data_IF_133862106451
#
_entry.id   IF_133862106451
#
_cell.length_a   1.000
_cell.length_b   1.000
_cell.length_c   1.000
_cell.angle_alpha   90.00
_cell.angle_beta   90.00
_cell.angle_gamma   90.00
#
_symmetry.space_group_name_H-M   'P 1'
#
loop_
_entity.id
_entity.type
_entity.pdbx_description
1 polymer ?
#
# COMPACT_ATOMS: atom_id res chain seq x y z
N UNK A 1 -21.63 -62.55 -41.39
CA UNK A 1 -21.51 -61.24 -41.79
C UNK A 1 -22.11 -59.99 -40.57
N UNK A 2 -23.34 -60.79 -40.38
CA UNK A 2 -24.00 -60.18 -39.12
C UNK A 2 -23.21 -59.74 -37.90
N UNK A 3 -22.76 -60.77 -37.56
CA UNK A 3 -21.95 -60.95 -35.92
C UNK A 3 -20.64 -60.14 -35.78
N UNK A 4 -19.69 -60.16 -37.45
CA UNK A 4 -18.64 -59.46 -36.91
C UNK A 4 -19.26 -58.10 -37.45
N UNK A 5 -20.30 -57.70 -38.13
CA UNK A 5 -20.52 -55.99 -37.90
C UNK A 5 -20.65 -55.71 -36.39
N UNK A 6 -21.46 -56.57 -35.59
CA UNK A 6 -21.85 -56.10 -34.49
C UNK A 6 -20.10 -56.25 -33.71
N UNK A 7 -19.57 -56.76 -34.04
CA UNK A 7 -18.10 -56.95 -33.07
C UNK A 7 -17.33 -55.61 -33.55
N UNK A 8 -17.37 -55.47 -34.98
CA UNK A 8 -16.39 -53.79 -35.03
C UNK A 8 -17.41 -52.85 -34.62
N UNK A 9 -18.60 -52.72 -34.50
CA UNK A 9 -19.69 -51.75 -33.71
C UNK A 9 -18.77 -51.87 -32.40
N UNK A 10 -18.91 -52.36 -32.12
CA UNK A 10 -18.66 -52.19 -30.24
C UNK A 10 -17.08 -52.25 -30.24
N UNK A 11 -15.94 -52.74 -30.97
CA UNK A 11 -14.73 -52.37 -30.43
C UNK A 11 -14.74 -50.81 -31.33
N UNK A 12 -15.19 -50.14 -32.29
CA UNK A 12 -15.81 -48.63 -32.44
C UNK A 12 -15.93 -47.71 -31.58
N UNK A 13 -17.17 -48.82 -31.00
CA UNK A 13 -17.32 -47.56 -29.79
C UNK A 13 -16.50 -47.72 -28.48
N UNK A 14 -15.48 -48.87 -28.24
CA UNK A 14 -14.87 -48.74 -27.52
C UNK A 14 -13.78 -47.66 -27.81
N UNK A 15 -13.30 -47.60 -28.98
CA UNK A 15 -12.26 -46.64 -29.50
C UNK A 15 -12.93 -45.24 -29.30
N UNK A 16 -13.86 -44.72 -29.41
CA UNK A 16 -13.76 -43.80 -29.40
C UNK A 16 -13.61 -42.98 -27.92
N UNK A 17 -12.28 -41.92 -28.64
CA UNK A 17 -11.76 -41.52 -27.02
C UNK A 17 -12.97 -40.44 -25.84
N UNK A 18 -13.44 -40.96 -25.37
CA UNK A 18 -14.07 -40.32 -24.00
C UNK A 18 -12.77 -38.90 -24.00
N UNK A 19 -13.32 -37.69 -24.61
CA UNK A 19 -13.16 -36.67 -24.13
C UNK A 19 -14.09 -36.70 -22.47
N UNK A 20 -12.57 -36.86 -22.16
CA UNK A 20 -12.88 -36.87 -20.25
C UNK A 20 -12.38 -35.42 -20.22
N UNK A 21 -12.72 -34.54 -20.50
CA UNK A 21 -13.26 -32.84 -19.88
C UNK A 21 -12.62 -33.22 -18.19
N UNK A 22 -11.65 -33.74 -17.83
CA UNK A 22 -11.05 -33.41 -16.20
C UNK A 22 -10.91 -31.57 -16.37
N UNK A 23 -11.96 -31.27 -16.45
CA UNK A 23 -12.45 -29.97 -16.21
C UNK A 23 -12.07 -29.80 -14.48
N UNK A 24 -10.56 -29.58 -13.83
CA UNK A 24 -10.53 -29.37 -12.59
C UNK A 24 -11.22 -28.18 -12.34
N UNK A 25 -12.22 -28.87 -11.38
CA UNK A 25 -13.02 -27.89 -10.90
C UNK A 25 -12.39 -27.00 -10.01
N UNK A 26 -12.57 -25.18 -10.92
CA UNK A 26 -11.81 -24.57 -10.07
C UNK A 26 -12.56 -23.49 -9.09
N UNK A 27 -11.96 -23.79 -8.02
CA UNK A 27 -13.53 -23.10 -7.04
C UNK A 27 -12.81 -22.07 -6.68
N UNK A 28 -13.44 -20.76 -6.27
CA UNK A 28 -13.14 -19.39 -5.59
C UNK A 28 -13.42 -19.66 -4.13
N UNK A 29 -12.01 -19.84 -3.34
CA UNK A 29 -12.61 -20.12 -1.95
C UNK A 29 -12.92 -18.62 -1.67
N UNK A 30 -12.49 -17.44 -2.03
CA UNK A 30 -12.94 -16.32 -1.38
C UNK A 30 -13.39 -15.40 -2.71
N UNK A 31 -13.70 -14.53 -2.64
CA UNK A 31 -14.57 -13.57 -3.03
C UNK A 31 -15.02 -12.31 -2.44
N UNK A 32 -14.09 -11.35 -2.73
CA UNK A 32 -14.54 -9.99 -2.59
C UNK A 32 -15.12 -9.05 -3.46
N UNK A 33 -15.98 -8.70 -3.47
CA UNK A 33 -16.54 -7.81 -4.28
C UNK A 33 -16.95 -5.96 -4.15
N UNK A 34 -16.19 -5.61 -3.93
CA UNK A 34 -16.53 -3.66 -3.60
C UNK A 34 -16.62 -3.28 -4.31
N UNK A 35 -17.67 -2.08 -4.07
CA UNK A 35 -18.26 -1.24 -4.84
C UNK A 35 -17.88 0.28 -4.11
N UNK A 36 -17.25 0.86 -4.78
CA UNK A 36 -16.92 2.25 -4.53
C UNK A 36 -17.79 3.46 -5.42
N UNK A 37 -18.60 3.94 -5.19
CA UNK A 37 -19.21 4.90 -5.62
C UNK A 37 -18.10 6.41 -5.31
N UNK A 38 -18.51 7.10 -7.05
CA UNK A 38 -18.18 8.54 -6.87
C UNK A 38 -17.09 8.49 -6.17
N UNK A 39 -15.76 7.49 -6.26
CA UNK A 39 -14.37 6.88 -5.75
C UNK A 39 -13.60 8.53 -6.18
N UNK A 40 -12.70 7.59 -7.80
CA UNK A 40 -12.34 9.21 -8.45
C UNK A 40 -12.59 9.20 -9.51
N UNK A 41 -13.79 8.52 -9.99
CA UNK A 41 -14.57 9.16 -10.95
C UNK A 41 -16.23 9.16 -10.66
N UNK A 42 -16.89 9.70 -11.11
CA UNK A 42 -18.17 9.89 -11.21
C UNK A 42 -19.03 8.55 -11.03
N UNK A 43 -18.35 7.22 -11.86
CA UNK A 43 -19.05 6.73 -11.88
C UNK A 43 -18.47 4.95 -10.89
N UNK A 44 -19.29 4.58 -10.59
CA UNK A 44 -18.86 3.21 -9.62
C UNK A 44 -17.48 2.40 -10.09
N UNK A 45 -16.76 2.23 -8.99
CA UNK A 45 -15.48 1.53 -9.34
C UNK A 45 -15.85 0.36 -8.69
N UNK A 46 -15.77 -1.16 -9.26
CA UNK A 46 -16.28 -2.58 -9.04
C UNK A 46 -14.88 -2.69 -8.79
N UNK A 47 -14.45 -3.32 -7.69
CA UNK A 47 -13.16 -4.34 -7.83
C UNK A 47 -13.99 -5.98 -7.38
N UNK A 48 -12.83 -6.83 -8.04
CA UNK A 48 -13.70 -8.41 -7.61
C UNK A 48 -11.97 -8.98 -7.02
N UNK A 49 -12.28 -8.81 -5.66
CA UNK A 49 -10.85 -9.82 -5.14
C UNK A 49 -11.07 -10.91 -4.59
N UNK A 50 -10.04 -11.77 -5.31
CA UNK A 50 -10.37 -13.48 -5.13
C UNK A 50 -9.34 -14.38 -4.83
N UNK A 51 -9.80 -15.14 -4.30
CA UNK A 51 -8.50 -16.45 -4.37
C UNK A 51 -9.02 -17.52 -4.76
N UNK A 52 -8.34 -18.82 -5.49
CA UNK A 52 -9.09 -19.69 -5.55
C UNK A 52 -8.64 -21.03 -4.37
N UNK A 53 -9.40 -21.74 -4.38
CA UNK A 53 -9.14 -23.17 -3.23
C UNK A 53 -7.43 -23.84 -3.11
N UNK A 54 -6.57 -24.51 -2.57
CA UNK A 54 -5.89 -25.14 -1.83
C UNK A 54 -5.58 -25.95 -3.12
N UNK A 55 -6.97 -26.84 -3.36
CA UNK A 55 -7.09 -28.19 -3.89
C UNK A 55 -7.14 -27.95 -5.49
N UNK A 56 -7.02 -26.63 -5.97
CA UNK A 56 -6.68 -25.91 -7.28
C UNK A 56 -5.21 -26.69 -8.18
N UNK A 57 -5.52 -27.26 -8.60
CA UNK A 57 -4.68 -27.16 -9.81
C UNK A 57 -4.05 -26.37 -10.62
N UNK A 58 -2.77 -26.02 -10.98
CA UNK A 58 -2.17 -25.21 -11.23
C UNK A 58 -1.27 -25.37 -12.33
N UNK A 59 -1.01 -24.85 -13.58
CA UNK A 59 -1.79 -23.57 -13.93
C UNK A 59 -3.28 -23.98 -14.14
N UNK A 60 -4.17 -22.89 -13.79
CA UNK A 60 -5.65 -22.90 -14.35
C UNK A 60 -5.72 -21.85 -14.81
N UNK A 61 -6.45 -22.06 -16.58
CA UNK A 61 -7.85 -20.43 -17.15
C UNK A 61 -8.37 -20.48 -15.92
N UNK A 62 -8.20 -19.20 -15.81
CA UNK A 62 -9.80 -18.37 -15.12
C UNK A 62 -10.49 -17.61 -15.88
N UNK A 63 -11.75 -17.73 -16.72
CA UNK A 63 -12.81 -16.47 -16.71
C UNK A 63 -13.27 -15.85 -16.09
N UNK A 64 -13.03 -14.19 -16.14
CA UNK A 64 -13.93 -13.79 -15.27
C UNK A 64 -14.95 -12.90 -16.32
N UNK A 65 -16.24 -12.44 -15.77
CA UNK A 65 -17.32 -11.74 -16.42
C UNK A 65 -17.61 -10.64 -16.21
N UNK A 66 -17.42 -9.11 -16.93
CA UNK A 66 -18.43 -7.87 -16.27
C UNK A 66 -18.67 -7.22 -17.58
N UNK A 67 -19.63 -6.11 -17.20
CA UNK A 67 -21.21 -6.20 -17.94
C UNK A 67 -20.33 -5.46 -19.23
N UNK A 68 -20.65 -5.52 -20.66
CA UNK A 68 -20.46 -4.86 -22.01
C UNK A 68 -20.44 -3.32 -21.77
N UNK A 69 -20.66 -2.71 -21.01
CA UNK A 69 -20.66 -1.05 -20.92
C UNK A 69 -19.47 -1.02 -20.11
N UNK A 70 -18.92 -1.70 -19.17
CA UNK A 70 -18.18 -1.97 -18.13
C UNK A 70 -16.64 -0.82 -18.77
N UNK A 71 -15.90 -0.24 -18.18
CA UNK A 71 -14.44 0.45 -18.77
C UNK A 71 -13.83 -0.78 -17.48
N UNK A 72 -13.13 -1.40 -18.72
CA UNK A 72 -12.13 -2.32 -17.60
C UNK A 72 -11.07 -1.83 -17.29
N UNK A 73 -10.63 -1.44 -15.97
CA UNK A 73 -9.58 -0.44 -15.30
C UNK A 73 -7.98 -1.56 -15.15
N UNK A 74 -7.90 -2.52 -14.51
CA UNK A 74 -6.76 -3.16 -14.14
C UNK A 74 -7.51 -5.03 -14.18
N UNK A 75 -6.56 -5.85 -14.43
CA UNK A 75 -6.07 -6.76 -13.80
C UNK A 75 -4.59 -7.05 -13.14
N UNK A 76 -4.70 -7.74 -12.11
CA UNK A 76 -3.77 -7.49 -10.98
C UNK A 76 -3.72 -8.72 -10.09
N UNK A 77 -2.68 -9.17 -9.55
CA UNK A 77 -2.03 -9.98 -8.27
C UNK A 77 -1.18 -9.05 -7.39
N UNK A 78 -1.67 -9.70 -5.98
CA UNK A 78 -0.78 -9.91 -4.79
C UNK A 78 0.62 -10.34 -5.33
N UNK A 79 1.86 -9.22 -5.12
CA UNK A 79 2.82 -10.04 -5.43
C UNK A 79 3.42 -9.31 -3.71
N UNK A 80 3.44 -9.91 -2.79
CA UNK A 80 4.27 -9.59 -1.32
C UNK A 80 3.12 -8.21 -0.85
N UNK A 81 3.42 -7.05 -0.62
CA UNK A 81 3.06 -6.04 -0.35
C UNK A 81 2.35 -4.85 -2.06
N UNK A 82 3.27 -5.64 -3.11
CA UNK A 82 2.65 -4.72 -4.41
C UNK A 82 1.02 -5.45 -4.70
N UNK A 83 1.10 -4.54 -6.03
CA UNK A 83 -0.15 -5.05 -6.55
C UNK A 83 0.59 -5.46 -8.32
N UNK A 84 0.42 -6.10 -9.12
CA UNK A 84 1.28 -6.31 -10.14
C UNK A 84 0.47 -6.61 -11.20
N UNK A 85 0.79 -6.45 -12.71
CA UNK A 85 -0.12 -6.45 -13.76
C UNK A 85 -0.16 -8.15 -13.95
N UNK A 86 -1.61 -8.71 -14.07
CA UNK A 86 -1.55 -10.34 -14.80
C UNK A 86 -2.20 -10.18 -16.47
N UNK A 87 -0.95 -10.57 -17.34
CA UNK A 87 -1.41 -10.92 -18.25
C UNK A 87 -2.78 -11.40 -18.61
N UNK A 88 -3.53 -10.90 -19.49
CA UNK A 88 -5.06 -11.48 -19.69
C UNK A 88 -5.14 -11.70 -21.50
N UNK A 89 -5.91 -12.07 -22.09
CA UNK A 89 -6.37 -12.22 -22.89
C UNK A 89 -7.05 -11.49 -23.64
N UNK A 90 -7.31 -10.81 -25.05
CA UNK A 90 -8.00 -9.85 -25.49
C UNK A 90 -9.54 -10.42 -25.00
N UNK A 91 -10.04 -9.29 -24.16
CA UNK A 91 -11.29 -10.03 -23.72
C UNK A 91 -12.34 -9.80 -25.01
N UNK A 92 -13.36 -10.72 -24.39
CA UNK A 92 -14.54 -11.19 -25.69
C UNK A 92 -15.52 -10.52 -25.13
N UNK A 93 -16.62 -10.01 -26.10
CA UNK A 93 -17.77 -9.75 -25.91
C UNK A 93 -19.00 -10.69 -26.84
N UNK A 94 -19.72 -11.15 -25.32
CA UNK A 94 -20.71 -11.92 -25.44
C UNK A 94 -21.95 -11.35 -25.05
N UNK A 95 -22.98 -10.96 -26.10
CA UNK A 95 -24.37 -9.79 -25.50
C UNK A 95 -23.90 -8.74 -25.27
N UNK A 96 -24.57 -8.97 -23.62
CA UNK A 96 -24.34 -7.95 -22.28
C UNK A 96 -23.04 -8.25 -21.35
N UNK A 97 -22.37 -9.50 -21.90
CA UNK A 97 -21.11 -9.28 -21.16
C UNK A 97 -19.97 -9.44 -21.94
N UNK A 98 -18.55 -9.06 -21.31
CA UNK A 98 -17.26 -9.01 -21.34
C UNK A 98 -16.48 -10.20 -21.02
N UNK A 99 -15.86 -11.00 -21.37
CA UNK A 99 -15.30 -11.79 -20.76
C UNK A 99 -13.58 -11.62 -21.08
N UNK A 100 -13.08 -12.09 -19.22
CA UNK A 100 -11.67 -11.75 -19.44
C UNK A 100 -11.20 -13.00 -18.90
N UNK A 101 -10.31 -13.54 -20.00
CA UNK A 101 -9.43 -14.65 -19.45
C UNK A 101 -8.04 -15.27 -19.19
N UNK A 102 -7.53 -15.44 -18.12
CA UNK A 102 -6.25 -14.91 -17.19
C UNK A 102 -5.80 -16.20 -16.28
N UNK A 103 -4.33 -16.28 -17.16
CA UNK A 103 -3.59 -17.77 -16.59
C UNK A 103 -3.48 -17.09 -14.95
N UNK A 104 -3.98 -18.10 -14.09
CA UNK A 104 -3.58 -18.61 -12.71
C UNK A 104 -2.70 -19.69 -12.36
N UNK A 105 -1.22 -19.06 -12.24
CA UNK A 105 -0.03 -19.46 -11.86
C UNK A 105 0.33 -19.55 -10.52
N UNK A 106 -0.45 -19.19 -9.52
CA UNK A 106 -0.06 -19.70 -8.27
C UNK A 106 -1.06 -19.10 -7.10
N UNK A 107 -1.46 -19.16 -6.19
CA UNK A 107 -2.47 -19.12 -4.85
C UNK A 107 -2.75 -17.89 -4.66
N UNK A 108 -2.08 -16.49 -5.51
CA UNK A 108 -1.96 -15.17 -4.62
C UNK A 108 -4.01 -15.05 -4.64
N UNK A 109 -3.78 -13.77 -4.24
CA UNK A 109 -4.94 -12.85 -4.35
C UNK A 109 -4.66 -11.78 -5.44
N UNK A 110 -5.88 -12.12 -6.54
CA UNK A 110 -6.07 -11.85 -7.51
C UNK A 110 -6.84 -10.29 -7.77
N UNK A 111 -7.10 -9.86 -8.79
CA UNK A 111 -8.13 -8.47 -9.01
C UNK A 111 -8.19 -8.13 -10.30
N UNK A 112 -9.99 -7.94 -10.42
CA UNK A 112 -10.28 -7.20 -11.74
C UNK A 112 -10.72 -6.27 -11.11
N UNK A 113 -10.65 -4.80 -12.11
CA UNK A 113 -11.02 -3.48 -11.62
C UNK A 113 -11.95 -3.04 -12.94
N UNK A 114 -12.89 -2.34 -12.48
CA UNK A 114 -13.75 -1.79 -13.79
C UNK A 114 -14.46 -0.90 -13.53
N UNK A 115 -14.86 0.42 -14.04
CA UNK A 115 -16.00 1.09 -13.63
C UNK A 115 -17.57 0.80 -14.59
N UNK A 116 -18.32 1.34 -13.62
CA UNK A 116 -19.83 0.87 -14.30
C UNK A 116 -20.12 2.40 -14.12
N UNK A 117 -21.18 2.98 -15.27
CA UNK A 117 -22.13 4.51 -15.17
C UNK A 117 -23.01 4.07 -13.95
N UNK A 118 -23.13 4.78 -13.47
CA UNK A 118 -24.62 4.98 -12.72
C UNK A 118 -25.53 6.02 -13.33
N UNK A 119 -27.27 5.52 -12.43
CA UNK A 119 -28.07 6.31 -12.71
C UNK A 119 -28.24 7.41 -12.10
N UNK A 120 -28.35 8.58 -12.53
CA UNK A 120 -28.78 9.78 -11.88
C UNK A 120 -29.80 10.22 -12.25
N UNK A 121 -30.86 11.03 -11.00
CA UNK A 121 -32.18 11.77 -10.98
C UNK A 121 -31.74 12.35 -9.71
N UNK A 122 -31.65 13.70 -9.89
CA UNK A 122 -32.08 15.05 -9.48
C UNK A 122 -30.56 14.51 -8.01
N UNK A 123 -30.79 14.80 -6.22
CA UNK A 123 -29.36 14.09 -5.91
C UNK A 123 -29.65 12.66 -6.10
N UNK A 124 -30.32 11.79 -6.33
CA UNK A 124 -30.71 10.23 -6.08
C UNK A 124 -29.35 9.74 -6.95
N UNK A 125 -29.05 8.64 -6.71
CA UNK A 125 -27.87 8.04 -7.37
C UNK A 125 -28.85 6.05 -7.30
N UNK A 126 -28.62 5.64 -8.29
CA UNK A 126 -29.16 4.82 -8.47
C UNK A 126 -28.24 3.35 -9.07
N UNK A 127 -28.22 2.35 -8.58
CA UNK A 127 -27.44 1.32 -9.40
C UNK A 127 -27.86 -0.29 -9.18
N UNK A 128 -27.63 -0.95 -10.09
CA UNK A 128 -28.19 -2.05 -9.88
C UNK A 128 -26.95 -3.17 -10.81
N UNK A 129 -26.60 -3.70 -9.44
CA UNK A 129 -25.06 -4.65 -9.94
C UNK A 129 -25.77 -6.15 -10.01
N UNK A 130 -25.02 -7.05 -11.00
CA UNK A 130 -25.34 -7.85 -11.22
C UNK A 130 -24.34 -8.92 -11.10
N UNK A 131 -23.52 -9.85 -10.85
CA UNK A 131 -22.64 -11.13 -10.64
C UNK A 131 -23.29 -12.47 -11.19
N UNK A 132 -22.41 -12.91 -11.48
CA UNK A 132 -22.57 -14.21 -12.10
C UNK A 132 -20.96 -15.02 -12.63
N UNK A 133 -20.66 -15.97 -12.04
CA UNK A 133 -19.61 -17.03 -12.17
C UNK A 133 -20.01 -17.96 -12.79
N UNK A 134 -19.09 -18.72 -13.49
CA UNK A 134 -18.66 -20.06 -13.57
C UNK A 134 -18.25 -21.67 -12.78
N UNK A 135 -18.12 -21.03 -11.50
CA UNK A 135 -17.02 -21.45 -10.71
C UNK A 135 -18.05 -21.35 -9.10
N UNK A 136 -17.85 -22.51 -8.66
CA UNK A 136 -18.50 -22.43 -7.34
C UNK A 136 -17.71 -21.11 -6.36
N UNK A 137 -18.62 -20.21 -5.80
CA UNK A 137 -17.90 -19.63 -4.44
C UNK A 137 -17.86 -20.55 -2.98
N UNK A 138 -17.23 -20.40 -2.38
CA UNK A 138 -17.01 -21.22 -1.07
C UNK A 138 -17.35 -19.55 -0.22
N UNK A 139 -16.95 -18.43 0.07
CA UNK A 139 -17.51 -17.40 0.29
C UNK A 139 -17.12 -16.18 -0.61
N UNK A 140 -18.37 -15.88 -0.75
CA UNK A 140 -18.89 -13.97 -1.60
C UNK A 140 -18.51 -12.96 0.02
N UNK A 141 -17.85 -12.10 0.06
CA UNK A 141 -18.20 -10.88 1.04
C UNK A 141 -18.41 -9.82 -0.26
N UNK A 142 -19.42 -9.12 -0.13
CA UNK A 142 -19.88 -7.59 -0.79
C UNK A 142 -19.40 -6.51 0.42
N UNK A 143 -18.98 -5.56 -0.44
CA UNK A 143 -18.42 -4.28 0.54
C UNK A 143 -18.88 -3.29 -0.38
N UNK A 144 -19.69 -2.06 0.37
CA UNK A 144 -20.25 -1.00 -0.69
C UNK A 144 -19.69 -0.04 0.72
N UNK A 145 -18.77 1.07 -0.29
CA UNK A 145 -18.54 2.22 0.19
C UNK A 145 -19.04 3.44 0.67
N UNK A 146 -19.65 3.79 1.36
CA UNK A 146 -20.87 4.73 1.39
C UNK A 146 -19.97 6.26 1.14
N UNK A 147 -20.43 6.98 -0.14
CA UNK A 147 -19.91 7.99 -0.61
C UNK A 147 -20.10 8.93 0.74
N UNK A 148 -19.32 10.21 1.10
CA UNK A 148 -19.21 11.24 2.39
C UNK A 148 -20.50 11.78 1.67
N UNK A 149 -20.92 12.48 2.73
CA UNK A 149 -22.43 13.23 2.53
C UNK A 149 -23.62 12.38 2.21
N UNK A 150 -23.36 11.54 1.85
CA UNK A 150 -24.69 10.71 1.29
C UNK A 150 -25.35 10.53 2.46
N UNK A 151 -26.98 10.36 1.93
CA UNK A 151 -27.90 9.68 3.16
C UNK A 151 -28.98 8.93 2.44
N UNK A 152 -30.08 8.51 3.14
CA UNK A 152 -30.92 7.58 2.37
C UNK A 152 -30.62 6.31 1.62
N UNK A 153 -29.49 5.69 2.06
CA UNK A 153 -28.97 4.58 1.73
C UNK A 153 -29.91 3.61 1.49
N UNK A 154 -30.45 2.80 0.58
CA UNK A 154 -31.26 1.63 1.12
C UNK A 154 -30.71 0.51 -0.57
N UNK A 155 -30.53 -0.66 -0.13
CA UNK A 155 -29.90 -1.98 -0.74
C UNK A 155 -30.91 -2.69 -0.57
N UNK A 156 -30.80 -3.69 -1.50
CA UNK A 156 -31.54 -5.39 -1.69
C UNK A 156 -30.80 -5.96 -2.34
N UNK A 157 -30.70 -6.96 -2.06
CA UNK A 157 -30.56 -7.33 -0.55
C UNK A 157 -29.87 -6.13 0.39
N UNK A 158 -30.29 -6.41 1.82
CA UNK A 158 -30.23 -5.54 3.24
C UNK A 158 -28.28 -5.52 3.30
N UNK A 159 -27.94 -4.20 3.02
CA UNK A 159 -26.35 -4.32 3.68
C UNK A 159 -26.36 -4.07 4.82
N UNK A 160 -26.03 -4.78 6.12
CA UNK A 160 -25.71 -4.11 7.48
C UNK A 160 -24.42 -3.44 7.47
N UNK A 161 -25.05 -2.31 8.38
CA UNK A 161 -23.55 -0.97 8.32
C UNK A 161 -23.00 -1.72 9.53
N UNK A 162 -21.36 -1.76 9.09
CA UNK A 162 -20.30 -2.12 10.40
C UNK A 162 -19.44 -0.50 10.55
N UNK A 163 -19.11 -0.44 11.64
CA UNK A 163 -18.40 0.70 12.32
C UNK A 163 -17.56 1.37 11.04
N UNK A 164 -17.41 2.55 11.23
CA UNK A 164 -16.32 3.71 10.62
C UNK A 164 -14.97 2.85 10.91
N UNK A 165 -14.21 2.52 9.44
CA UNK A 165 -13.01 2.56 9.55
C UNK A 165 -12.08 4.24 9.90
N UNK A 166 -10.56 4.08 10.18
CA UNK A 166 -9.94 4.88 10.10
C UNK A 166 -10.09 6.03 8.79
N UNK A 167 -10.43 7.34 9.29
CA UNK A 167 -10.93 8.21 8.00
C UNK A 167 -12.29 8.20 7.60
N UNK A 168 -13.01 7.97 8.57
CA UNK A 168 -14.26 8.43 8.85
C UNK A 168 -15.50 8.08 7.37
N UNK A 169 -14.86 6.93 6.55
CA UNK A 169 -15.63 6.32 5.94
C UNK A 169 -16.12 5.29 6.19
N UNK A 170 -17.48 5.19 6.14
CA UNK A 170 -18.49 4.22 6.30
C UNK A 170 -18.61 3.09 5.60
N UNK A 171 -18.63 1.78 5.66
CA UNK A 171 -18.57 0.72 4.74
C UNK A 171 -20.16 0.12 5.36
N UNK A 172 -20.68 -1.01 4.35
CA UNK A 172 -21.83 -1.73 4.31
C UNK A 172 -21.40 -3.14 3.91
N UNK A 173 -21.61 -4.23 4.40
CA UNK A 173 -21.43 -5.23 3.67
C UNK A 173 -21.91 -6.27 4.47
N UNK A 174 -21.89 -7.12 3.23
CA UNK A 174 -22.91 -8.68 3.63
C UNK A 174 -21.72 -10.02 3.15
N UNK A 175 -22.03 -10.71 3.36
CA UNK A 175 -21.26 -11.87 3.55
C UNK A 175 -22.51 -13.28 3.34
N UNK A 176 -21.82 -13.95 2.37
CA UNK A 176 -23.09 -14.89 1.85
C UNK A 176 -21.99 -15.99 1.66
N UNK A 177 -22.24 -17.59 2.23
CA UNK A 177 -21.93 -18.70 2.51
C UNK A 177 -22.33 -19.78 1.45
N UNK A 178 -20.81 -19.83 0.22
CA UNK A 178 -21.44 -20.58 -0.85
C UNK A 178 -22.35 -20.30 -1.83
N UNK A 179 -22.08 -20.14 -2.87
CA UNK A 179 -22.46 -19.25 -4.14
C UNK A 179 -22.06 -20.33 -5.27
N UNK A 180 -23.15 -21.44 -5.90
CA UNK A 180 -22.58 -22.17 -6.49
C UNK A 180 -22.35 -21.37 -8.13
N UNK A 181 -21.82 -22.45 -9.09
CA UNK A 181 -21.43 -22.09 -10.05
C UNK A 181 -22.75 -21.69 -11.08
N UNK A 182 -22.84 -20.65 -11.81
CA UNK A 182 -23.93 -20.59 -12.46
C UNK A 182 -25.33 -19.47 -12.01
N UNK A 183 -25.05 -19.47 -10.06
CA UNK A 183 -25.80 -18.89 -9.31
C UNK A 183 -26.02 -17.43 -9.80
N UNK A 184 -26.83 -16.37 -10.12
CA UNK A 184 -26.98 -14.82 -9.79
C UNK A 184 -27.00 -14.14 -8.88
N UNK A 185 -26.07 -13.63 -8.54
CA UNK A 185 -25.82 -12.59 -7.53
C UNK A 185 -26.69 -11.43 -7.88
N UNK A 186 -27.44 -10.57 -7.59
CA UNK A 186 -28.27 -9.20 -7.64
C UNK A 186 -27.90 -8.11 -6.21
N UNK A 187 -27.70 -7.19 -6.80
CA UNK A 187 -28.14 -5.68 -5.76
C UNK A 187 -28.34 -4.67 -6.54
N UNK A 188 -29.64 -4.04 -5.77
CA UNK A 188 -30.25 -3.17 -6.13
C UNK A 188 -29.97 -1.67 -4.88
N UNK A 189 -29.23 -0.70 -5.45
CA UNK A 189 -28.32 0.22 -4.35
C UNK A 189 -29.00 1.70 -4.97
N UNK A 190 -29.55 2.63 -3.83
CA UNK A 190 -30.00 3.80 -4.23
C UNK A 190 -29.29 4.67 -2.83
N UNK A 191 -29.21 5.79 -3.17
CA UNK A 191 -28.60 6.75 -2.05
C UNK A 191 -28.53 8.28 -2.39
N UNK A 192 -29.20 9.02 -1.64
CA UNK A 192 -29.12 10.32 -2.21
C UNK A 192 -27.81 11.26 -1.33
N UNK A 193 -27.42 12.29 -3.00
CA UNK A 193 -25.97 13.00 -3.05
C UNK A 193 -26.40 14.23 -3.18
N UNK A 194 -26.24 15.47 -3.09
CA UNK A 194 -26.62 16.95 -3.48
C UNK A 194 -25.12 17.60 -3.97
N UNK A 195 -24.39 16.63 -4.04
CA UNK A 195 -23.11 17.55 -4.83
C UNK A 195 -22.54 16.22 -5.75
N UNK A 196 -20.91 16.73 -6.30
CA UNK A 196 -20.71 15.40 -7.30
C UNK A 196 -19.66 15.56 -6.55
N UNK A 197 -19.01 15.95 -5.42
CA UNK A 197 -17.61 15.82 -4.67
C UNK A 197 -17.45 14.37 -4.37
N UNK A 198 -16.10 13.94 -5.18
CA UNK A 198 -15.60 12.43 -4.74
C UNK A 198 -14.65 12.19 -3.84
N UNK A 199 -14.90 10.66 -3.46
CA UNK A 199 -15.14 10.35 -2.12
C UNK A 199 -13.44 10.60 -1.71
N UNK A 200 -12.70 10.45 -2.81
CA UNK A 200 -10.97 10.87 -2.49
C UNK A 200 -10.55 12.18 -2.19
N UNK A 201 -11.59 13.39 -2.45
CA UNK A 201 -11.61 14.63 -2.24
C UNK A 201 -11.81 14.57 -0.37
N UNK A 202 -12.45 14.19 0.09
CA UNK A 202 -12.74 13.89 1.73
C UNK A 202 -11.95 13.16 2.56
N UNK A 203 -10.84 12.37 1.55
CA UNK A 203 -10.06 11.67 2.32
C UNK A 203 -8.95 12.47 2.86
N UNK A 204 -8.78 12.21 4.49
CA UNK A 204 -7.36 12.90 4.73
C UNK A 204 -6.31 13.19 3.75
N UNK A 205 -5.52 13.69 3.31
CA UNK A 205 -4.18 14.04 2.89
C UNK A 205 -2.82 13.70 3.93
N UNK A 206 -2.39 12.55 3.70
CA UNK A 206 -1.48 12.38 4.39
C UNK A 206 -0.17 13.13 3.89
N UNK A 207 -0.38 14.34 4.47
CA UNK A 207 0.87 15.03 4.30
C UNK A 207 2.29 13.54 4.54
N UNK A 208 2.51 13.21 4.12
CA UNK A 208 3.95 12.77 4.24
C UNK A 208 4.46 13.88 4.22
N UNK A 209 5.13 14.14 5.52
CA UNK A 209 5.57 15.38 5.66
C UNK A 209 6.81 15.38 4.87
N UNK A 210 6.90 16.85 4.43
CA UNK A 210 7.81 17.11 4.30
C UNK A 210 8.91 16.86 5.44
N UNK A 211 10.15 16.47 5.20
CA UNK A 211 11.09 16.29 6.07
C UNK A 211 11.80 17.99 5.85
N UNK A 212 10.87 18.58 7.47
CA UNK A 212 11.59 19.80 7.99
C UNK A 212 12.69 18.73 8.72
N UNK A 213 13.59 18.96 8.28
CA UNK A 213 15.18 18.40 8.63
C UNK A 213 15.03 19.11 10.13
N UNK A 214 14.37 19.32 10.73
CA UNK A 214 14.46 19.76 12.24
C UNK A 214 14.71 18.28 12.70
N UNK A 215 15.81 18.45 13.52
CA UNK A 215 16.74 17.40 14.33
C UNK A 215 16.19 16.10 14.70
N UNK A 216 16.77 15.10 14.67
CA UNK A 216 16.39 14.07 14.91
C UNK A 216 15.51 14.60 16.98
N UNK A 217 14.63 14.46 17.42
CA UNK A 217 14.70 13.89 18.57
C UNK A 217 14.98 12.78 19.19
N UNK A 218 16.41 13.00 19.59
CA UNK A 218 16.95 12.20 20.60
C UNK A 218 16.21 12.46 21.41
N UNK A 219 15.51 11.67 22.49
CA UNK A 219 14.72 11.47 23.55
C UNK A 219 15.79 10.73 24.37
N UNK A 220 16.43 11.90 25.05
CA UNK A 220 18.00 11.70 26.06
C UNK A 220 17.06 11.21 27.29
N UNK A 221 15.70 10.94 27.27
CA UNK A 221 15.41 10.26 28.47
C UNK A 221 15.20 8.68 28.05
N UNK A 222 14.74 7.83 27.02
CA UNK A 222 15.01 6.86 26.70
C UNK A 222 16.04 6.46 26.64
N UNK A 223 17.04 6.86 26.19
CA UNK A 223 18.53 6.38 25.92
C UNK A 223 19.49 6.84 27.13
N UNK A 224 19.23 7.30 28.24
CA UNK A 224 19.83 7.45 29.19
C UNK A 224 20.11 6.30 30.29
N UNK A 225 19.49 5.25 30.42
CA UNK A 225 19.62 3.80 30.82
C UNK A 225 20.88 3.28 30.12
N UNK A 226 20.63 3.42 29.11
CA UNK A 226 21.57 2.13 27.84
C UNK A 226 22.71 3.20 27.57
N UNK A 227 23.10 4.61 27.55
CA UNK A 227 24.44 5.25 27.49
C UNK A 227 24.65 5.54 29.26
N UNK A 228 24.35 5.38 30.10
CA UNK A 228 24.96 5.14 31.69
C UNK A 228 25.48 3.81 31.59
N UNK A 229 24.84 2.61 31.05
CA UNK A 229 25.44 1.45 31.00
C UNK A 229 26.28 0.66 30.18
N UNK A 230 26.42 1.53 28.80
CA UNK A 230 27.54 1.88 28.09
C UNK A 230 28.75 2.19 28.32
N UNK A 231 28.46 3.64 29.10
CA UNK A 231 29.74 4.45 29.83
C UNK A 231 30.46 3.61 31.17
N UNK A 232 29.17 2.76 32.05
CA UNK A 232 30.19 2.11 33.28
C UNK A 232 30.51 0.49 32.50
N UNK A 233 30.33 0.57 31.60
CA UNK A 233 30.98 -1.10 30.84
C UNK A 233 32.38 -0.40 30.39
N UNK A 234 32.71 1.04 29.34
CA UNK A 234 33.74 1.83 28.80
C UNK A 234 34.38 1.45 30.11
N UNK A 235 33.90 2.45 31.29
CA UNK A 235 35.11 2.44 32.26
C UNK A 235 35.70 1.18 33.44
N UNK A 236 34.86 0.22 33.23
CA UNK A 236 35.09 -0.77 33.97
C UNK A 236 36.09 -1.11 33.07
N UNK A 237 36.16 -1.64 31.65
CA UNK A 237 37.34 -2.17 30.83
C UNK A 237 38.76 -1.15 30.60
N UNK A 238 37.86 0.25 30.72
CA UNK A 238 39.26 0.95 30.71
C UNK A 238 39.78 1.35 32.15
N UNK A 239 39.47 1.16 33.09
CA UNK A 239 39.42 0.65 34.25
C UNK A 239 40.71 -0.48 34.92
N UNK A 240 40.11 -1.64 34.23
CA UNK A 240 41.01 -2.68 34.10
C UNK A 240 42.36 -2.94 33.34
N UNK A 241 41.92 -2.12 32.15
CA UNK A 241 43.04 -1.92 30.80
C UNK A 241 43.97 -0.84 31.41
N UNK A 242 43.60 0.21 32.14
CA UNK A 242 44.50 0.92 32.74
C UNK A 242 45.63 0.56 34.29
N UNK A 243 44.55 -0.25 35.10
CA UNK A 243 45.24 -1.24 35.89
C UNK A 243 46.68 -1.85 35.43
N UNK A 244 45.97 -2.84 34.22
CA UNK A 244 46.95 -3.88 33.85
C UNK A 244 47.99 -2.98 33.28
N UNK A 245 48.11 -2.32 32.06
CA UNK A 245 49.08 -1.38 31.46
C UNK A 245 49.83 -0.38 32.44
N UNK A 246 49.32 0.31 33.72
CA UNK A 246 49.72 1.31 34.87
C UNK A 246 50.78 0.14 35.83
N UNK A 247 50.43 -1.11 35.95
CA UNK A 247 51.40 -1.81 36.36
C UNK A 247 52.75 -2.54 35.77
N UNK A 248 52.98 -1.78 34.86
CA UNK A 248 54.04 -1.97 34.15
C UNK A 248 54.74 -1.11 33.64
N UNK A 249 54.90 0.30 34.05
CA UNK A 249 56.46 1.42 34.37
C UNK A 249 56.72 1.40 35.95
N UNK A 250 58.34 0.45 35.62
CA UNK A 250 58.84 0.37 36.66
C UNK A 250 59.68 1.53 36.84
N UNK A 251 60.24 2.03 38.21
CA UNK A 251 60.79 3.66 38.41
C UNK A 251 61.56 3.60 37.57
N UNK A 252 61.91 4.63 36.78
CA UNK A 252 63.11 4.88 36.52
C UNK A 252 63.32 6.51 36.62
N UNK A 253 64.89 7.23 36.83
CA UNK A 253 64.94 8.00 37.60
C UNK A 253 66.04 8.92 37.11
N UNK A 254 64.85 10.79 37.30
CA UNK A 254 65.92 11.65 37.22
C UNK A 254 67.19 12.78 36.04
N UNK A 255 67.24 13.66 36.18
CA UNK A 255 66.44 15.07 36.16
C UNK A 255 66.86 16.01 35.31
N UNK A 256 66.62 17.34 35.45
CA UNK A 256 66.47 18.45 35.35
C UNK A 256 66.53 19.49 33.86
N UNK A 257 66.00 20.39 33.76
CA UNK A 257 66.49 21.66 34.13
C UNK A 257 64.91 22.74 33.58
N UNK A 258 64.61 23.83 34.53
CA UNK A 258 64.39 25.07 33.99
C UNK A 258 63.65 25.69 32.93
N UNK A 259 62.69 26.44 32.87
CA UNK A 259 62.29 27.50 31.56
C UNK A 259 63.10 28.64 31.61
N UNK A 260 63.37 29.19 30.34
CA UNK A 260 62.95 30.35 29.50
C UNK A 260 61.68 30.88 29.45
N UNK A 261 61.07 31.98 29.00
CA UNK A 261 60.07 32.51 28.17
C UNK A 261 60.61 33.48 27.18
N UNK A 262 60.12 33.45 25.82
CA UNK A 262 59.99 34.42 24.91
C UNK A 262 58.82 34.45 24.25
N UNK A 263 58.69 36.19 24.23
CA UNK A 263 57.85 37.22 23.84
C UNK A 263 56.64 36.45 22.60
N UNK A 264 55.70 38.17 23.45
CA UNK A 264 54.95 38.82 22.65
C UNK A 264 55.42 39.45 21.28
N UNK A 265 54.12 39.06 20.31
CA UNK A 265 54.37 39.99 19.08
C UNK A 265 52.58 40.93 19.11
N UNK A 266 52.85 42.26 19.83
CA UNK A 266 51.81 42.72 19.98
C UNK A 266 51.11 42.82 18.25
N UNK A 267 49.60 42.86 18.49
CA UNK A 267 48.58 43.43 17.65
C UNK A 267 47.49 44.59 18.25
N UNK A 268 47.63 45.53 18.43
CA UNK A 268 46.99 45.98 18.82
C UNK A 268 45.19 45.64 18.22
N UNK A 269 44.25 46.26 19.35
CA UNK A 269 42.90 46.03 19.01
C UNK A 269 42.08 47.05 18.32
N UNK A 270 41.80 47.11 16.55
CA UNK A 270 41.46 48.15 16.25
C UNK A 270 39.95 47.66 16.67
N UNK A 271 39.12 49.43 16.62
CA UNK A 271 37.48 49.03 16.83
C UNK A 271 37.13 49.95 15.73
N UNK A 272 35.86 49.76 15.38
CA UNK A 272 35.29 50.62 14.50
C UNK A 272 34.57 51.95 15.79
N UNK A 273 34.70 52.65 14.82
CA UNK A 273 33.72 54.43 15.53
C UNK A 273 32.63 54.37 15.19
N UNK A 274 31.82 53.53 14.15
CA UNK A 274 30.58 54.19 13.63
C UNK A 274 29.85 53.29 14.74
N UNK A 275 30.25 51.74 14.89
CA UNK A 275 29.46 50.36 15.05
C UNK A 275 30.11 49.79 16.53
N UNK A 276 31.20 50.42 16.73
CA UNK A 276 31.96 49.84 18.12
C UNK A 276 32.58 48.24 18.15
N UNK A 277 32.29 47.68 17.05
CA UNK A 277 32.84 46.21 16.65
C UNK A 277 34.06 46.34 16.31
N UNK A 278 35.00 45.18 17.03
CA UNK A 278 36.31 45.20 16.90
C UNK A 278 36.59 44.40 15.09
N UNK A 279 37.60 45.10 14.71
CA UNK A 279 38.36 45.07 13.60
C UNK A 279 39.48 44.45 13.57
N UNK A 280 40.01 43.30 12.43
CA UNK A 280 40.87 42.94 12.60
C UNK A 280 42.24 43.70 12.30
N UNK A 281 43.37 43.72 13.08
CA UNK A 281 44.75 44.26 11.80
C UNK A 281 44.74 44.15 10.78
N UNK A 282 44.68 45.03 9.63
CA UNK A 282 44.47 45.22 8.22
C UNK A 282 43.48 45.54 7.63
N UNK A 283 42.25 45.07 8.76
CA UNK A 283 41.25 45.48 7.56
C UNK A 283 40.70 46.90 7.24
N UNK A 284 40.44 47.60 5.91
CA UNK A 284 40.11 49.08 6.12
C UNK A 284 39.03 49.32 5.95
N UNK A 285 37.76 48.82 6.39
CA UNK A 285 36.27 48.49 6.43
C UNK A 285 36.13 47.71 7.03
N UNK A 286 34.97 48.12 7.97
CA UNK A 286 34.20 47.43 8.66
C UNK A 286 33.57 46.33 9.08
N UNK A 287 34.02 45.36 8.85
CA UNK A 287 33.11 43.70 8.21
C UNK A 287 31.67 43.99 8.66
N UNK A 288 31.04 44.72 9.51
CA UNK A 288 29.75 44.34 10.45
C UNK A 288 29.42 45.53 9.79
N UNK A 289 29.69 47.08 9.68
CA UNK A 289 28.79 47.90 8.90
C UNK A 289 28.95 48.57 8.11
N UNK A 290 30.40 48.08 6.70
CA UNK A 290 31.00 48.73 5.79
C UNK A 290 31.77 49.71 5.80
N UNK A 291 31.74 50.84 7.09
CA UNK A 291 32.39 51.85 7.41
C UNK A 291 33.71 51.62 7.22
N UNK A 292 34.65 52.70 6.59
CA UNK A 292 36.29 52.54 6.45
C UNK A 292 36.24 52.74 7.67
N UNK A 293 37.36 52.02 8.20
CA UNK A 293 37.91 52.25 9.94
C UNK A 293 39.47 53.43 9.28
N UNK A 294 39.21 54.01 10.50
CA UNK A 294 40.70 55.04 10.53
C UNK A 294 41.90 54.27 11.26
N UNK A 295 43.02 54.08 9.98
CA UNK A 295 43.74 53.43 10.60
C UNK A 295 44.55 54.34 11.20
N UNK A 296 45.02 55.05 11.57
CA UNK A 296 46.55 55.41 12.29
C UNK A 296 47.51 54.92 12.47
#
# INVERSE_FOLDING_TARGET
MRKWLVFLLAVCLLLMPTLAHAQNSVTIRKLNIQLWPEYDRPDMLVMYSFALSEDTTLPAELQVRIPANANLNAVAKNEGEKMVNVPYDAPVKDGDWITITMLIDDLANYRVEYYLPMAKSGTTRNFSFVWQSDYDVESLRLQFQQPPTSTNLSATPELPTVDSTAGGIIYHNLTLSGLPAGEVFTLELSYDKDNDDLTVSAMPVEIEGAQESGGGSFSLTDSLPSILVGIGVVLIVGGLLYFTLSGRNSIDSTPRKRHKPRAASAGGNVYCHECGKRARSGDKFCRSCGARLRSQ
#
